data_IF_384171719480
#
_entry.id   IF_384171719480
#
_cell.length_a   1.000
_cell.length_b   1.000
_cell.length_c   1.000
_cell.angle_alpha   90.00
_cell.angle_beta   90.00
_cell.angle_gamma   90.00
#
_symmetry.space_group_name_H-M   'P 1'
#
loop_
_entity.id
_entity.type
_entity.pdbx_description
1 polymer ?
#
# COMPACT_ATOMS: atom_id res chain seq x y z
N UNK A 1 -6.44 17.99 16.34
CA UNK A 1 -6.08 19.02 15.30
C UNK A 1 -4.83 19.00 14.74
N UNK A 2 -3.89 18.86 15.22
CA UNK A 2 -2.24 19.34 14.58
C UNK A 2 -1.45 17.88 13.89
N UNK A 3 -2.30 17.14 13.71
CA UNK A 3 -1.93 15.70 13.59
C UNK A 3 -1.42 15.90 11.81
N UNK A 4 -1.27 15.95 11.27
CA UNK A 4 -0.88 15.66 9.37
C UNK A 4 -0.48 16.88 8.70
N UNK A 5 0.13 17.86 9.42
CA UNK A 5 0.82 18.80 8.07
C UNK A 5 1.94 17.85 7.34
N UNK A 6 1.47 17.37 6.18
CA UNK A 6 2.67 16.75 5.38
C UNK A 6 3.59 17.10 5.16
N UNK A 7 4.21 16.94 5.10
CA UNK A 7 6.14 17.36 4.97
C UNK A 7 6.41 18.20 3.86
N UNK A 8 5.91 17.67 2.89
CA UNK A 8 5.60 18.09 1.74
C UNK A 8 4.28 18.13 0.57
N UNK A 9 4.28 18.59 -0.14
CA UNK A 9 3.00 18.31 -1.23
C UNK A 9 3.31 17.33 -2.07
N UNK A 10 2.54 16.37 -1.88
CA UNK A 10 1.76 15.37 -2.86
C UNK A 10 1.74 15.90 -4.69
N UNK A 11 1.94 16.05 -5.22
CA UNK A 11 2.26 16.40 -6.13
C UNK A 11 0.81 15.06 -7.56
N UNK A 12 0.34 15.49 -8.62
CA UNK A 12 -0.75 14.43 -9.61
C UNK A 12 0.28 13.28 -9.79
N UNK A 13 1.77 13.57 -10.32
CA UNK A 13 2.85 12.92 -10.44
C UNK A 13 3.50 11.49 -9.84
N UNK A 14 2.50 11.50 -8.09
CA UNK A 14 2.96 11.01 -6.81
C UNK A 14 2.41 10.12 -7.12
N UNK A 15 0.95 10.33 -7.86
CA UNK A 15 -0.61 9.28 -7.28
C UNK A 15 -0.77 8.36 -9.05
N UNK A 16 -1.29 7.23 -9.17
CA UNK A 16 -1.47 6.44 -9.75
C UNK A 16 -2.89 6.19 -9.16
N UNK A 17 -4.21 6.40 -10.05
CA UNK A 17 -5.30 5.88 -9.36
C UNK A 17 -5.64 3.94 -10.72
N UNK A 18 -6.54 3.46 -10.11
CA UNK A 18 -6.82 2.33 -10.78
C UNK A 18 -8.38 1.81 -9.88
N UNK A 19 -8.42 0.27 -10.88
CA UNK A 19 -9.88 -0.29 -10.78
C UNK A 19 -10.06 -0.89 -9.49
N UNK A 20 -9.78 -0.16 -8.10
CA UNK A 20 -9.88 -0.93 -7.18
C UNK A 20 -8.47 -0.81 -6.36
N UNK A 21 -8.20 -1.37 -4.80
CA UNK A 21 -6.66 -1.54 -4.34
C UNK A 21 -6.64 -3.25 -4.83
N UNK A 22 -7.00 -3.71 -5.31
CA UNK A 22 -7.29 -5.23 -6.04
C UNK A 22 -6.22 -5.00 -7.11
N UNK A 23 -6.79 -4.72 -8.00
CA UNK A 23 -6.21 -3.68 -9.46
C UNK A 23 -4.36 -3.38 -9.38
N UNK A 24 -4.83 -2.13 -8.43
CA UNK A 24 -3.42 -1.48 -8.12
C UNK A 24 -2.27 -2.46 -7.48
N UNK A 25 -2.80 -3.31 -6.21
CA UNK A 25 -1.79 -4.41 -5.48
C UNK A 25 -1.11 -5.16 -6.67
N UNK A 26 -2.14 -5.85 -7.58
CA UNK A 26 -1.92 -6.53 -9.06
C UNK A 26 -0.75 -6.17 -9.32
N UNK A 27 -0.96 -5.01 -10.15
CA UNK A 27 0.19 -4.04 -11.00
C UNK A 27 1.36 -3.91 -9.63
N UNK A 28 1.47 -3.61 -9.12
CA UNK A 28 2.42 -3.54 -7.95
C UNK A 28 3.27 -4.90 -7.99
N UNK A 29 2.77 -5.67 -7.55
CA UNK A 29 3.26 -7.20 -7.70
C UNK A 29 4.01 -7.33 -8.84
N UNK A 30 3.17 -7.10 -10.20
CA UNK A 30 3.74 -7.04 -11.29
C UNK A 30 4.95 -6.71 -11.90
N UNK A 31 4.87 -5.27 -11.43
CA UNK A 31 6.10 -4.25 -11.72
C UNK A 31 7.44 -4.43 -10.72
N UNK A 32 7.15 -4.87 -9.42
CA UNK A 32 8.33 -4.76 -8.74
C UNK A 32 9.14 -6.13 -8.39
N UNK A 33 7.88 -7.01 -7.94
CA UNK A 33 8.63 -8.26 -8.09
C UNK A 33 8.48 -9.70 -8.26
N UNK A 34 9.22 -10.48 -8.41
CA UNK A 34 9.68 -11.55 -9.22
C UNK A 34 9.82 -13.25 -9.14
N UNK A 35 9.54 -13.93 -9.31
CA UNK A 35 10.11 -15.56 -9.37
C UNK A 35 11.42 -15.74 -8.43
N UNK A 36 12.49 -15.00 -8.63
CA UNK A 36 13.47 -14.85 -8.37
C UNK A 36 14.29 -14.42 -6.61
N UNK A 37 12.66 -14.17 -6.24
CA UNK A 37 13.30 -13.67 -4.80
C UNK A 37 12.26 -13.45 -4.21
N UNK A 38 12.09 -14.25 -2.86
CA UNK A 38 11.17 -14.34 -2.11
C UNK A 38 10.27 -12.85 -1.86
N UNK A 39 8.91 -12.70 -1.74
CA UNK A 39 8.58 -11.35 -1.23
C UNK A 39 8.00 -11.22 0.22
N UNK A 40 8.81 -10.77 1.28
CA UNK A 40 8.08 -10.61 2.62
C UNK A 40 6.89 -10.19 3.20
N UNK A 41 5.97 -10.86 3.53
CA UNK A 41 4.70 -10.57 3.97
C UNK A 41 3.77 -11.30 5.46
N UNK A 42 3.46 -10.78 6.19
CA UNK A 42 3.26 -11.33 7.25
C UNK A 42 2.58 -12.93 6.96
N UNK A 43 2.35 -13.58 8.26
CA UNK A 43 1.86 -14.79 8.08
C UNK A 43 0.25 -14.59 8.17
N UNK A 44 -0.55 -13.75 8.80
CA UNK A 44 -1.66 -13.52 9.12
C UNK A 44 -1.90 -12.35 8.36
N UNK A 45 -2.37 -11.35 7.28
CA UNK A 45 -2.19 -10.12 6.27
C UNK A 45 -4.19 -10.83 5.37
N UNK A 46 -3.44 -9.88 4.66
CA UNK A 46 -4.79 -9.45 3.40
C UNK A 46 -4.70 -11.06 2.84
N UNK A 47 -5.61 -11.43 2.63
CA UNK A 47 -5.76 -13.01 1.83
C UNK A 47 -5.83 -12.86 0.28
N UNK A 48 -5.50 -11.80 -0.41
CA UNK A 48 -5.11 -11.89 -1.62
C UNK A 48 -3.80 -11.15 -2.10
N UNK A 49 -2.85 -11.32 -0.69
CA UNK A 49 -1.30 -11.50 -1.29
C UNK A 49 -1.05 -13.14 -1.73
N UNK A 50 -0.94 -13.99 -0.87
CA UNK A 50 -0.86 -15.23 -1.56
C UNK A 50 -1.43 -15.49 -3.01
N UNK A 51 -2.55 -15.02 -3.12
CA UNK A 51 -3.19 -14.89 -4.40
C UNK A 51 -2.73 -14.52 -5.82
N UNK A 52 -2.11 -12.93 -5.52
CA UNK A 52 -0.72 -12.52 -6.51
C UNK A 52 0.54 -13.40 -6.62
N UNK A 53 0.97 -13.54 -5.32
CA UNK A 53 1.73 -14.39 -5.41
C UNK A 53 2.08 -15.75 -6.03
N UNK A 54 0.95 -16.63 -5.65
CA UNK A 54 0.72 -17.34 -6.77
C UNK A 54 0.37 -17.48 -8.26
N UNK A 55 -0.41 -16.28 -8.78
CA UNK A 55 -0.56 -15.58 -10.06
C UNK A 55 0.53 -15.49 -10.81
N UNK A 56 1.67 -14.71 -10.19
CA UNK A 56 2.73 -13.78 -11.09
C UNK A 56 3.49 -14.75 -10.35
N UNK A 57 3.98 -15.72 -9.77
CA UNK A 57 4.98 -16.99 -9.98
C UNK A 57 5.95 -15.99 -8.59
N UNK A 58 5.51 -15.42 -7.74
CA UNK A 58 6.26 -14.70 -6.83
C UNK A 58 6.49 -15.43 -5.56
N UNK A 59 7.37 -15.87 -4.96
CA UNK A 59 7.61 -16.96 -3.83
C UNK A 59 7.46 -16.00 -2.75
N UNK A 60 6.50 -16.03 -1.67
CA UNK A 60 6.57 -15.18 -0.45
C UNK A 60 7.07 -16.02 1.19
N UNK A 61 7.52 -15.09 1.66
CA UNK A 61 8.19 -15.15 2.66
C UNK A 61 7.70 -14.92 4.42
N UNK A 62 6.78 -15.73 4.72
CA UNK A 62 5.54 -15.35 5.38
C UNK A 62 6.04 -15.06 6.91
N UNK A 63 6.46 -14.14 7.96
CA UNK A 63 6.84 -13.92 8.83
C UNK A 63 5.32 -13.84 10.27
N UNK A 64 6.07 -14.85 10.47
CA UNK A 64 5.20 -15.05 12.41
C UNK A 64 4.63 -13.77 13.02
N UNK A 65 3.31 -13.86 13.14
CA UNK A 65 3.56 -12.08 13.93
C UNK A 65 3.42 -12.71 15.27
N UNK A 66 3.71 -11.47 16.49
CA UNK A 66 3.64 -11.69 18.07
C UNK A 66 2.45 -12.34 18.37
N UNK A 67 2.61 -12.64 19.90
CA UNK A 67 1.58 -13.15 20.47
C UNK A 67 0.03 -12.43 20.64
N UNK A 68 0.49 -11.26 19.90
CA UNK A 68 -0.59 -10.11 20.44
C UNK A 68 -1.07 -9.66 18.88
N UNK A 69 -0.69 -10.51 18.29
CA UNK A 69 -1.14 -10.27 17.04
C UNK A 69 -0.74 -9.41 16.29
N UNK A 70 0.42 -8.64 16.95
CA UNK A 70 1.09 -7.46 15.77
C UNK A 70 1.93 -7.74 15.55
N UNK A 71 2.55 -7.18 14.38
CA UNK A 71 3.48 -7.37 13.27
C UNK A 71 4.59 -7.77 14.07
N UNK A 72 6.08 -8.23 13.71
CA UNK A 72 7.21 -8.56 14.47
C UNK A 72 8.26 -7.86 13.11
N UNK A 73 8.06 -6.31 13.34
CA UNK A 73 8.81 -5.67 12.58
C UNK A 73 10.24 -5.89 12.43
N UNK A 74 11.14 -6.18 13.54
CA UNK A 74 12.00 -6.80 13.46
C UNK A 74 12.41 -8.16 13.06
N UNK A 75 11.92 -8.47 12.93
CA UNK A 75 12.27 -9.85 12.21
C UNK A 75 11.75 -9.75 10.90
N UNK A 76 10.47 -8.79 10.22
CA UNK A 76 10.23 -8.51 8.71
C UNK A 76 11.46 -7.87 8.23
N UNK A 77 11.79 -6.85 8.86
CA UNK A 77 13.27 -6.41 8.69
C UNK A 77 14.34 -7.03 8.29
N UNK A 78 14.63 -8.22 9.36
CA UNK A 78 15.70 -8.95 9.40
C UNK A 78 15.20 -9.83 7.74
N UNK A 79 14.35 -10.62 7.78
CA UNK A 79 14.19 -11.30 6.64
C UNK A 79 13.83 -10.54 5.27
N UNK A 80 13.66 -9.34 4.79
CA UNK A 80 13.85 -8.36 3.98
C UNK A 80 15.42 -8.67 3.01
N UNK A 81 16.26 -8.21 4.68
CA UNK A 81 17.66 -8.32 4.26
C UNK A 81 18.59 -9.39 3.87
N UNK A 82 17.77 -10.47 3.96
CA UNK A 82 18.80 -11.76 3.31
C UNK A 82 18.24 -11.50 1.58
N UNK A 83 18.55 -11.14 1.04
CA UNK A 83 18.07 -11.17 -0.74
C UNK A 83 17.01 -11.68 -0.70
N UNK A 84 15.98 -10.70 -0.33
CA UNK A 84 14.16 -10.32 -0.51
C UNK A 84 13.90 -9.45 -1.88
N UNK A 85 13.02 -9.65 -2.54
CA UNK A 85 12.64 -8.89 -3.55
C UNK A 85 11.88 -7.39 -2.86
N UNK A 86 11.36 -7.68 -1.52
CA UNK A 86 11.13 -6.17 -0.83
C UNK A 86 9.91 -6.81 0.29
N UNK A 87 9.01 -6.18 0.78
CA UNK A 87 8.38 -5.93 1.72
C UNK A 87 6.65 -5.56 1.77
N UNK A 88 5.83 -6.20 1.95
CA UNK A 88 4.66 -5.93 2.07
C UNK A 88 3.56 -6.18 2.91
N UNK A 89 2.82 -5.11 3.65
CA UNK A 89 2.29 -5.50 4.88
C UNK A 89 0.99 -4.68 4.89
N UNK A 90 -0.31 -4.86 5.34
CA UNK A 90 -1.31 -4.13 5.78
C UNK A 90 -1.14 -3.16 6.92
N UNK A 91 -1.62 -2.14 7.30
CA UNK A 91 -1.67 -1.26 8.33
C UNK A 91 -2.70 0.27 8.51
N UNK A 92 -3.49 -0.39 9.01
CA UNK A 92 -3.61 -1.34 10.15
C UNK A 92 -3.69 -3.34 9.15
N UNK A 93 -3.17 -3.58 10.02
CA UNK A 93 -3.54 -5.08 9.33
C UNK A 93 -4.40 -5.71 9.41
N UNK A 94 -5.21 -6.48 8.15
CA UNK A 94 -6.20 -7.24 8.36
C UNK A 94 -6.12 -8.69 8.20
N UNK A 95 -6.75 -9.47 9.28
CA UNK A 95 -7.46 -9.56 9.88
C UNK A 95 -7.44 -9.38 11.13
N UNK A 96 -6.19 -8.81 11.73
CA UNK A 96 -5.84 -8.81 13.09
C UNK A 96 -6.39 -7.50 13.77
N UNK A 97 -6.66 -6.39 13.06
CA UNK A 97 -6.97 -4.80 13.55
C UNK A 97 -5.65 -4.45 13.97
N UNK A 98 -4.63 -4.80 14.45
CA UNK A 98 -3.45 -4.17 14.72
C UNK A 98 -2.82 -3.47 13.77
N UNK A 99 -2.20 -1.93 13.99
CA UNK A 99 -1.62 -0.69 13.62
C UNK A 99 -0.58 -0.90 14.21
N UNK A 100 0.43 -0.39 13.20
CA UNK A 100 1.51 0.33 13.95
C UNK A 100 1.80 1.64 13.73
N UNK A 101 2.18 2.54 14.34
CA UNK A 101 2.67 4.09 14.63
C UNK A 101 3.33 4.09 13.30
N UNK A 102 3.50 5.68 12.95
CA UNK A 102 4.64 6.22 11.88
C UNK A 102 5.90 5.73 12.26
N UNK A 103 5.84 6.16 13.84
CA UNK A 103 7.25 6.03 13.80
C UNK A 103 8.28 4.20 13.94
N UNK A 104 7.10 3.28 14.16
CA UNK A 104 7.58 2.09 14.10
C UNK A 104 8.10 1.55 12.58
N UNK A 105 6.82 2.30 11.54
CA UNK A 105 7.35 1.71 10.52
C UNK A 105 8.31 2.66 9.81
N UNK A 106 8.61 3.91 10.50
CA UNK A 106 10.13 4.61 9.86
C UNK A 106 10.95 4.12 10.44
N UNK A 107 11.39 3.28 11.86
CA UNK A 107 12.23 2.51 12.00
C UNK A 107 12.20 1.20 11.32
N UNK A 108 11.25 0.62 10.65
CA UNK A 108 11.62 -0.64 10.22
C UNK A 108 12.23 -0.05 8.70
N UNK A 109 11.86 1.16 7.78
CA UNK A 109 12.13 1.32 6.78
C UNK A 109 13.39 1.91 6.90
N UNK A 110 14.22 1.99 8.16
CA UNK A 110 15.44 2.58 8.43
C UNK A 110 16.15 1.18 8.46
N UNK A 111 15.75 -0.09 8.66
CA UNK A 111 16.14 -0.97 8.61
C UNK A 111 15.99 -2.39 7.56
N UNK A 112 15.63 -1.63 6.66
CA UNK A 112 15.23 -2.63 5.49
C UNK A 112 16.10 -2.00 4.16
N UNK A 113 16.27 -2.33 3.13
CA UNK A 113 17.31 -2.25 1.85
C UNK A 113 16.79 -0.92 1.35
N UNK A 114 17.32 0.25 0.90
CA UNK A 114 17.08 1.02 -0.17
C UNK A 114 16.67 0.78 -1.73
N UNK A 115 17.18 -0.28 -1.91
CA UNK A 115 17.29 -0.36 -3.50
C UNK A 115 15.54 -1.77 -3.66
N UNK A 116 14.92 -1.93 -2.49
CA UNK A 116 13.74 -2.46 -2.90
C UNK A 116 12.49 -1.75 -2.17
N UNK A 117 11.36 -2.26 -2.88
CA UNK A 117 10.29 -1.34 -2.95
C UNK A 117 9.56 -2.06 -1.12
N UNK A 118 8.95 -0.88 -0.87
CA UNK A 118 8.43 -1.23 1.15
C UNK A 118 6.61 -0.97 0.55
N UNK A 119 6.06 -1.70 0.68
CA UNK A 119 4.51 -1.47 0.14
C UNK A 119 3.73 -1.26 2.02
N UNK A 120 2.99 -0.49 1.73
CA UNK A 120 2.37 -0.38 3.09
C UNK A 120 0.90 -0.02 2.68
N UNK A 121 0.32 -0.98 2.52
CA UNK A 121 -1.26 -0.99 2.35
C UNK A 121 -2.37 -0.71 3.72
N UNK A 122 -2.99 1.08 2.97
CA UNK A 122 -3.29 1.49 3.79
C UNK A 122 -4.95 1.59 3.97
N UNK A 123 -5.41 0.53 3.30
CA UNK A 123 -6.92 0.06 3.18
C UNK A 123 -7.82 0.50 4.36
N UNK A 124 -7.22 0.57 5.64
CA UNK A 124 -8.21 0.76 6.50
C UNK A 124 -7.16 1.49 7.80
N UNK A 125 -6.48 2.68 6.81
CA UNK A 125 -5.55 3.57 8.09
C UNK A 125 -6.49 4.42 8.26
N UNK A 126 -7.76 4.83 7.99
CA UNK A 126 -8.85 6.16 8.17
C UNK A 126 -9.33 5.43 9.11
N UNK A 127 -9.66 4.31 10.08
CA UNK A 127 -9.88 3.83 11.52
C UNK A 127 -9.18 3.83 12.06
N UNK A 128 -8.53 5.04 12.73
CA UNK A 128 -7.58 5.37 13.56
C UNK A 128 -6.05 4.71 13.76
N UNK A 129 -5.95 4.39 12.29
CA UNK A 129 -4.05 4.41 11.65
C UNK A 129 -3.54 5.66 11.75
N UNK A 130 -2.41 5.33 11.63
CA UNK A 130 -1.64 6.44 11.18
C UNK A 130 -0.86 6.38 9.75
N UNK A 131 -1.33 7.10 9.15
CA UNK A 131 -0.88 6.94 7.48
C UNK A 131 0.85 7.60 7.54
N UNK A 132 1.49 6.34 6.21
CA UNK A 132 2.56 6.98 6.20
C UNK A 132 3.33 7.67 4.87
N UNK A 133 2.21 8.63 4.18
CA UNK A 133 2.50 9.67 3.66
C UNK A 133 3.58 10.15 3.46
N UNK A 134 3.53 11.12 5.10
CA UNK A 134 4.74 12.00 5.27
C UNK A 134 6.00 11.47 5.22
N UNK A 135 6.16 9.69 5.31
CA UNK A 135 7.61 9.08 5.58
C UNK A 135 8.28 9.45 3.73
N UNK A 136 6.93 9.73 3.02
CA UNK A 136 7.45 9.76 1.27
C UNK A 136 8.67 10.97 1.59
N UNK A 137 8.70 11.80 2.10
CA UNK A 137 9.82 13.01 1.90
C UNK A 137 11.25 11.83 2.08
N UNK A 138 11.65 11.06 3.14
CA UNK A 138 12.48 10.68 3.60
C UNK A 138 12.84 8.98 2.65
N UNK A 139 11.83 8.38 2.41
CA UNK A 139 12.08 7.14 1.46
C UNK A 139 11.39 6.75 -0.02
N UNK A 140 12.14 6.94 -1.05
CA UNK A 140 11.45 7.59 -1.75
C UNK A 140 11.46 5.69 -2.42
N UNK A 141 11.62 5.13 -2.12
CA UNK A 141 11.27 3.53 -2.20
C UNK A 141 10.11 2.83 -1.17
N UNK A 142 9.26 3.81 -0.80
CA UNK A 142 8.43 3.67 -0.22
C UNK A 142 7.07 3.64 -1.40
N UNK A 143 6.07 3.11 -0.99
CA UNK A 143 4.94 2.81 -1.82
C UNK A 143 3.78 2.53 -1.32
N UNK A 144 2.54 3.51 -1.05
CA UNK A 144 1.20 3.18 0.14
C UNK A 144 0.08 2.94 -1.02
N UNK A 145 -0.67 2.22 -0.91
CA UNK A 145 -1.53 1.78 -1.31
C UNK A 145 -3.18 2.20 -0.48
N UNK A 146 -4.34 2.12 -1.05
CA UNK A 146 -5.26 3.35 -0.53
C UNK A 146 -6.56 2.92 -1.89
N UNK A 147 -7.62 2.56 -0.75
CA UNK A 147 -9.40 2.46 -1.23
C UNK A 147 -10.00 3.40 -0.88
N UNK A 148 -11.28 3.33 -2.23
CA UNK A 148 -12.45 4.46 -2.15
C UNK A 148 -13.14 2.94 -1.13
N UNK A 149 -13.20 2.00 -0.92
CA UNK A 149 -14.15 0.91 -0.44
C UNK A 149 -14.51 0.93 0.46
N UNK A 150 -13.34 1.55 1.68
CA UNK A 150 -13.37 1.37 2.99
C UNK A 150 -14.21 2.12 3.80
N UNK A 151 -13.82 3.55 4.09
CA UNK A 151 -13.79 4.80 4.83
C UNK A 151 -14.33 5.90 3.80
N UNK A 152 -14.42 5.57 2.55
CA UNK A 152 -14.91 6.20 2.05
C UNK A 152 -16.29 6.21 1.15
N UNK A 153 -16.28 4.72 1.75
CA UNK A 153 -18.70 3.61 1.68
C UNK A 153 -18.33 3.27 0.02
N UNK A 154 -17.15 3.49 -1.02
CA UNK A 154 -17.51 3.46 -2.05
C UNK A 154 -17.00 2.45 -2.94
N UNK A 155 -16.84 1.33 -2.02
CA UNK A 155 -16.50 -0.28 -2.90
C UNK A 155 -17.16 -0.72 -4.38
N UNK A 156 -18.73 -0.44 -4.68
CA UNK A 156 -18.86 -0.47 -5.59
C UNK A 156 -18.99 0.50 -6.34
N UNK A 157 -17.89 1.34 -6.43
CA UNK A 157 -17.39 2.10 -7.25
C UNK A 157 -15.93 1.82 -7.94
N UNK A 158 -15.23 1.01 -7.27
CA UNK A 158 -13.84 0.11 -7.64
C UNK A 158 -12.89 1.58 -7.80
N UNK A 159 -12.66 2.27 -6.89
CA UNK A 159 -11.53 3.15 -7.19
C UNK A 159 -10.36 2.78 -5.79
N UNK A 160 -9.17 2.67 -6.32
CA UNK A 160 -7.65 2.43 -5.50
C UNK A 160 -6.85 3.33 -5.91
N UNK A 161 -5.74 3.76 -5.39
CA UNK A 161 -5.10 4.28 -5.59
C UNK A 161 -3.47 3.93 -4.88
N UNK A 162 -2.40 4.26 -5.50
CA UNK A 162 -0.99 5.28 -5.16
C UNK A 162 -0.80 5.53 -4.88
N UNK A 163 0.01 6.10 -3.36
CA UNK A 163 1.21 7.50 -2.90
C UNK A 163 2.47 6.93 -3.18
N UNK A 164 3.69 7.25 -4.02
CA UNK A 164 4.50 6.92 -3.92
C UNK A 164 5.40 8.30 -4.84
N UNK A 165 7.02 7.83 -4.87
CA UNK A 165 7.70 8.89 -5.90
C UNK A 165 7.42 8.60 -7.16
N UNK A 166 7.13 9.84 -7.83
CA UNK A 166 6.91 9.85 -8.84
C UNK A 166 7.81 8.31 -10.00
N UNK A 167 8.45 7.71 -9.54
CA UNK A 167 9.56 6.41 -10.57
C UNK A 167 8.98 5.29 -10.14
N UNK A 168 8.14 5.82 -9.34
CA UNK A 168 7.44 4.38 -8.85
C UNK A 168 6.19 3.96 -9.90
N UNK A 169 5.38 4.86 -9.67
CA UNK A 169 4.31 5.55 -10.27
C UNK A 169 3.96 5.36 -11.80
N UNK A 170 5.28 5.88 -11.96
CA UNK A 170 5.70 5.66 -13.72
C UNK A 170 5.78 4.19 -13.82
N UNK A 171 6.47 3.29 -13.48
CA UNK A 171 6.85 2.15 -13.05
C UNK A 171 5.64 1.41 -13.53
N UNK A 172 4.39 1.74 -12.47
CA UNK A 172 3.41 1.06 -12.37
C UNK A 172 2.11 1.41 -13.12
N UNK A 173 2.54 2.75 -13.98
CA UNK A 173 1.82 3.38 -14.98
C UNK A 173 2.04 2.78 -16.31
N UNK A 174 3.34 2.09 -16.47
CA UNK A 174 3.82 1.46 -17.91
C UNK A 174 3.46 -0.06 -17.80
N UNK A 175 3.12 -0.73 -16.62
CA UNK A 175 2.12 -1.83 -16.44
C UNK A 175 1.35 -1.96 -16.88
N UNK A 176 -0.11 -0.83 -16.48
CA UNK A 176 -1.19 -0.24 -16.66
C UNK A 176 -1.47 -0.24 -18.08
N UNK A 177 -0.57 0.66 -18.64
CA UNK A 177 -0.60 0.89 -20.08
C UNK A 177 -0.65 -0.13 -21.05
N UNK A 178 0.15 -1.63 -20.05
CA UNK A 178 0.46 -2.29 -21.36
C UNK A 178 -0.73 -3.75 -21.06
N UNK A 179 -1.35 -3.46 -19.96
CA UNK A 179 -2.44 -4.69 -19.58
C UNK A 179 -4.05 -4.04 -19.60
N UNK A 180 -4.26 -2.99 -19.11
CA UNK A 180 -5.66 -1.92 -18.91
C UNK A 180 -5.04 -0.81 -18.98
N UNK A 181 -5.29 -0.05 -20.28
CA UNK A 181 -5.22 1.27 -20.92
C UNK A 181 -6.68 2.30 -20.03
N UNK A 182 -7.42 2.32 -20.22
CA UNK A 182 -8.41 2.61 -19.31
C UNK A 182 -9.27 1.90 -18.26
N UNK A 183 -8.66 1.51 -17.29
CA UNK A 183 -9.38 0.94 -16.53
C UNK A 183 -10.39 2.09 -15.04
N UNK A 184 -10.54 2.88 -15.28
CA UNK A 184 -11.77 3.85 -14.56
C UNK A 184 -12.64 4.25 -15.39
N UNK A 185 -14.20 4.05 -15.14
CA UNK A 185 -15.45 4.35 -16.21
C UNK A 185 -15.33 5.90 -15.34
N UNK A 186 -16.09 6.80 -16.54
CA UNK A 186 -16.36 8.02 -16.14
C UNK A 186 -17.50 8.32 -14.71
N UNK A 187 -18.46 7.32 -14.43
CA UNK A 187 -19.07 7.20 -13.09
C UNK A 187 -18.17 7.16 -12.04
N UNK A 188 -17.02 6.40 -12.02
CA UNK A 188 -16.59 6.37 -11.19
C UNK A 188 -15.27 7.55 -11.00
N UNK A 189 -14.50 7.98 -12.19
CA UNK A 189 -14.35 9.84 -12.16
C UNK A 189 -15.00 10.24 -11.27
N UNK A 190 -15.62 10.75 -11.55
CA UNK A 190 -16.78 11.40 -11.05
C UNK A 190 -17.48 11.64 -9.83
N UNK A 191 -17.63 10.25 -9.23
CA UNK A 191 -18.11 10.02 -7.47
C UNK A 191 -16.67 9.82 -6.88
N UNK A 192 -15.50 9.56 -7.20
CA UNK A 192 -14.44 9.49 -6.84
C UNK A 192 -14.08 11.00 -6.52
N UNK A 193 -14.47 11.96 -6.99
CA UNK A 193 -14.09 13.44 -6.87
C UNK A 193 -14.81 14.14 -6.37
N UNK A 194 -16.01 13.68 -6.58
CA UNK A 194 -17.13 14.09 -5.27
C UNK A 194 -16.51 13.43 -3.90
N UNK A 195 -16.41 12.19 -3.88
CA UNK A 195 -16.25 11.68 -2.76
C UNK A 195 -14.55 12.48 -1.78
N UNK A 196 -13.65 13.02 -2.82
CA UNK A 196 -12.56 14.07 -2.35
C UNK A 196 -12.86 14.66 -1.70
N UNK A 197 -13.96 15.55 -2.24
CA UNK A 197 -14.38 16.98 -2.48
C UNK A 197 -15.00 16.89 -1.05
N UNK A 198 -15.52 15.75 0.06
CA UNK A 198 -16.65 15.84 0.73
C UNK A 198 -16.42 15.36 2.43
N UNK A 199 -14.65 15.46 2.65
CA UNK A 199 -14.35 15.14 3.78
C UNK A 199 -15.40 15.74 4.95
N UNK A 200 -15.45 16.95 5.31
CA UNK A 200 -16.49 16.44 6.51
C UNK A 200 -17.77 15.54 6.58
N UNK A 201 -18.60 14.80 5.51
CA UNK A 201 -19.37 13.85 5.65
C UNK A 201 -18.53 13.05 5.89
N UNK A 202 -17.06 12.22 5.34
CA UNK A 202 -16.92 11.21 5.67
C UNK A 202 -15.94 11.70 7.38
N UNK A 203 -15.64 12.00 7.97
CA UNK A 203 -15.28 12.59 9.00
C UNK A 203 -16.25 12.13 9.73
N UNK A 204 -17.93 12.63 9.68
CA UNK A 204 -18.80 11.89 10.41
C UNK A 204 -19.27 10.41 10.41
N UNK A 205 -18.68 9.62 9.72
CA UNK A 205 -18.89 8.36 9.24
C UNK A 205 -17.99 7.61 10.21
#
# INVERSE_FOLDING_TARGET
AEQDKIPFTVTPDMIYSGNGSDEVLSFVFYAFFDSSRRLVVPEFSYSFYPVYGGFYNIPLDPVKLNGDWTLDTAKMAAHERRNRSGIIFANPNAPTGRGLTRREVREMLLNTRRDKVFVVDEAYVDFGGESCIPLLAEFPNLLIVRTFSKSLCSAGMRLGYIVASPELVRTVTTVKNSLNHFPIDAVAQVAGSTACANDAYYADC
#
